data_IF_837480501173
#
_entry.id   IF_837480501173
#
_cell.length_a   1.000
_cell.length_b   1.000
_cell.length_c   1.000
_cell.angle_alpha   90.00
_cell.angle_beta   90.00
_cell.angle_gamma   90.00
#
_symmetry.space_group_name_H-M   'P 1'
#
loop_
_entity.id
_entity.type
_entity.pdbx_description
1 polymer ?
#
# COMPACT_ATOMS: atom_id res chain seq x y z
N UNK A 1 -34.75 -66.34 -17.46
CA UNK A 1 -35.36 -65.02 -16.58
C UNK A 1 -34.31 -64.94 -15.54
N UNK A 2 -33.57 -63.91 -15.27
CA UNK A 2 -32.61 -64.02 -13.80
C UNK A 2 -33.08 -62.91 -13.25
N UNK A 3 -33.27 -63.93 -11.77
CA UNK A 3 -34.26 -63.52 -10.50
C UNK A 3 -32.88 -62.29 -10.06
N UNK A 4 -33.80 -60.55 -10.20
CA UNK A 4 -33.02 -60.02 -9.60
C UNK A 4 -33.15 -59.80 -7.60
N UNK A 5 -32.00 -60.12 -7.03
CA UNK A 5 -31.88 -60.32 -5.78
C UNK A 5 -32.09 -58.54 -5.14
N UNK A 6 -33.04 -58.55 -4.51
CA UNK A 6 -33.05 -57.51 -3.44
C UNK A 6 -31.50 -56.95 -2.91
N UNK A 7 -31.09 -55.81 -2.73
CA UNK A 7 -30.27 -55.65 -1.59
C UNK A 7 -30.90 -56.43 -0.19
N UNK A 8 -30.35 -56.28 1.18
CA UNK A 8 -30.79 -56.54 2.38
C UNK A 8 -30.52 -55.53 3.11
N UNK A 9 -31.26 -55.71 4.16
CA UNK A 9 -31.61 -54.12 4.59
C UNK A 9 -30.14 -53.94 5.64
N UNK A 10 -29.41 -55.11 5.90
CA UNK A 10 -27.84 -55.13 6.91
C UNK A 10 -26.91 -54.23 5.53
N UNK A 11 -26.88 -54.90 3.72
CA UNK A 11 -26.13 -54.14 2.86
C UNK A 11 -26.38 -53.28 3.04
N UNK A 12 -27.41 -52.46 2.70
CA UNK A 12 -28.11 -50.51 2.77
C UNK A 12 -27.37 -49.88 3.69
N UNK A 13 -27.64 -50.21 4.84
CA UNK A 13 -27.04 -49.73 6.44
C UNK A 13 -25.30 -49.57 6.35
N UNK A 14 -24.51 -50.98 6.04
CA UNK A 14 -23.67 -51.08 5.76
C UNK A 14 -23.04 -49.74 4.17
N UNK A 15 -23.67 -49.27 3.33
CA UNK A 15 -23.40 -48.60 2.00
C UNK A 15 -23.70 -47.51 2.68
N UNK A 16 -24.60 -46.83 3.76
CA UNK A 16 -24.88 -45.65 4.06
C UNK A 16 -23.60 -45.50 5.20
N UNK A 17 -23.66 -45.98 5.97
CA UNK A 17 -22.09 -45.79 6.44
C UNK A 17 -20.86 -45.72 6.09
N UNK A 18 -20.28 -46.39 4.92
CA UNK A 18 -19.46 -46.35 4.36
C UNK A 18 -19.93 -44.61 3.39
N UNK A 19 -20.65 -44.45 2.70
CA UNK A 19 -21.14 -42.92 2.11
C UNK A 19 -21.12 -41.94 3.37
N UNK A 20 -21.70 -42.45 4.12
CA UNK A 20 -21.32 -41.27 5.32
C UNK A 20 -19.96 -41.53 5.38
N UNK A 21 -18.79 -41.75 5.86
CA UNK A 21 -17.76 -41.58 5.95
C UNK A 21 -16.43 -41.21 4.45
N UNK A 22 -17.24 -41.42 3.21
CA UNK A 22 -16.15 -41.29 2.15
C UNK A 22 -16.76 -39.68 2.58
N UNK A 23 -18.35 -38.62 2.52
CA UNK A 23 -18.65 -37.83 2.18
C UNK A 23 -18.02 -36.96 3.53
N UNK A 24 -17.81 -37.39 4.57
CA UNK A 24 -16.59 -36.40 6.02
C UNK A 24 -15.60 -36.61 5.27
N UNK A 25 -14.78 -37.58 4.96
CA UNK A 25 -13.37 -37.46 4.51
C UNK A 25 -13.37 -36.30 3.48
N UNK A 26 -14.01 -36.58 2.08
CA UNK A 26 -13.72 -35.84 1.00
C UNK A 26 -14.54 -34.09 1.48
N UNK A 27 -15.88 -33.91 2.78
CA UNK A 27 -15.84 -32.30 2.82
C UNK A 27 -14.34 -32.21 3.70
N UNK A 28 -14.02 -32.57 4.94
CA UNK A 28 -12.87 -32.44 5.17
C UNK A 28 -11.38 -31.49 4.27
N UNK A 29 -11.37 -32.49 3.00
CA UNK A 29 -10.47 -32.17 2.36
C UNK A 29 -10.95 -31.15 1.45
N UNK A 30 -11.97 -31.10 0.95
CA UNK A 30 -12.73 -29.66 0.46
C UNK A 30 -12.46 -28.45 1.23
N UNK A 31 -12.62 -28.49 2.65
CA UNK A 31 -12.60 -27.60 3.63
C UNK A 31 -10.94 -26.96 3.79
N UNK A 32 -9.90 -28.13 3.92
CA UNK A 32 -8.91 -27.70 3.73
C UNK A 32 -8.28 -26.67 2.46
N UNK A 33 -8.71 -27.72 1.34
CA UNK A 33 -7.78 -27.10 0.11
C UNK A 33 -8.69 -25.68 -0.27
N UNK A 34 -10.16 -25.35 0.28
CA UNK A 34 -10.58 -24.33 0.40
C UNK A 34 -10.06 -23.29 1.03
N UNK A 35 -9.45 -23.63 2.21
CA UNK A 35 -8.77 -22.72 3.16
C UNK A 35 -7.08 -22.40 2.86
N UNK A 36 -6.58 -23.46 2.14
CA UNK A 36 -5.01 -23.27 1.58
C UNK A 36 -4.86 -22.21 0.61
N UNK A 37 -6.35 -22.66 -0.50
CA UNK A 37 -6.46 -21.72 -1.57
C UNK A 37 -6.85 -19.79 -1.45
N UNK A 38 -7.63 -19.69 -0.43
CA UNK A 38 -7.98 -18.73 0.31
C UNK A 38 -6.90 -17.77 0.87
N UNK A 39 -5.73 -18.62 1.48
CA UNK A 39 -4.45 -18.02 2.10
C UNK A 39 -3.75 -17.38 0.90
N UNK A 40 -3.49 -18.65 -0.04
CA UNK A 40 -2.38 -18.20 -1.17
C UNK A 40 -3.25 -16.83 -1.83
N UNK A 41 -4.09 -16.30 -2.06
CA UNK A 41 -4.87 -15.01 -2.69
C UNK A 41 -4.94 -14.32 -1.31
N UNK A 42 -5.03 -14.11 -0.62
CA UNK A 42 -5.11 -13.67 0.55
C UNK A 42 -3.35 -12.66 0.00
N UNK A 43 -2.63 -13.83 0.39
CA UNK A 43 -0.91 -13.40 0.51
C UNK A 43 -1.11 -12.44 -0.83
N UNK A 44 -1.19 -13.20 -1.88
CA UNK A 44 -0.98 -12.49 -3.23
C UNK A 44 -1.45 -11.28 -3.51
N UNK A 45 -3.02 -10.88 -3.05
CA UNK A 45 -3.66 -9.55 -3.03
C UNK A 45 -3.08 -8.39 -2.11
N UNK A 46 -2.13 -8.61 -0.96
CA UNK A 46 -1.17 -7.76 -0.19
C UNK A 46 0.21 -7.61 -0.84
N UNK A 47 0.43 -8.50 -1.56
CA UNK A 47 1.58 -8.46 -1.90
C UNK A 47 1.35 -7.45 -3.50
N UNK A 48 0.71 -7.49 -4.14
CA UNK A 48 0.38 -6.92 -5.42
C UNK A 48 -0.06 -5.47 -5.09
N UNK A 49 -1.04 -5.48 -3.88
CA UNK A 49 -1.16 -4.13 -3.92
C UNK A 49 -0.38 -3.18 -2.78
N UNK A 50 1.11 -3.52 -1.83
CA UNK A 50 1.91 -3.26 -1.63
C UNK A 50 3.23 -3.22 -2.70
N UNK A 51 3.56 -3.32 -3.51
CA UNK A 51 4.20 -3.65 -4.83
C UNK A 51 3.21 -2.24 -5.83
N UNK A 52 2.12 -2.53 -5.79
CA UNK A 52 1.44 -1.74 -7.11
C UNK A 52 1.97 0.00 -6.38
N UNK A 53 1.37 0.14 -4.81
CA UNK A 53 1.52 1.25 -4.26
C UNK A 53 3.10 2.05 -4.18
N UNK A 54 4.09 1.04 -3.91
CA UNK A 54 5.05 1.70 -3.96
C UNK A 54 5.94 1.91 -5.28
N UNK A 55 5.24 1.54 -6.62
CA UNK A 55 5.58 1.56 -7.54
C UNK A 55 5.22 2.75 -8.04
N UNK A 56 3.89 2.98 -7.59
CA UNK A 56 2.77 4.77 -8.24
C UNK A 56 4.32 5.54 -7.29
N UNK A 57 4.74 5.45 -6.14
CA UNK A 57 5.26 6.23 -5.32
C UNK A 57 7.09 6.54 -5.74
N UNK A 58 7.51 5.17 -6.37
CA UNK A 58 8.98 5.72 -7.08
C UNK A 58 8.88 6.73 -8.09
N UNK A 59 7.80 6.16 -8.96
CA UNK A 59 8.04 6.97 -10.05
C UNK A 59 7.51 8.11 -9.57
N UNK A 60 6.90 8.86 -8.67
CA UNK A 60 6.68 10.03 -8.79
C UNK A 60 7.85 10.78 -7.64
N UNK A 61 8.53 9.78 -6.77
CA UNK A 61 10.09 10.60 -6.39
C UNK A 61 10.94 10.82 -7.25
N UNK A 62 10.74 9.26 -8.32
CA UNK A 62 11.87 10.02 -9.60
C UNK A 62 11.67 10.90 -10.41
N UNK A 63 10.72 11.50 -10.11
CA UNK A 63 9.93 12.60 -10.80
C UNK A 63 10.51 14.21 -10.38
N UNK A 64 11.15 14.00 -9.13
CA UNK A 64 11.39 15.11 -8.58
C UNK A 64 12.95 15.27 -8.46
N UNK A 65 13.15 16.35 -7.90
CA UNK A 65 14.21 16.66 -7.18
C UNK A 65 14.22 16.80 -5.47
N UNK A 66 15.66 16.25 -4.79
CA UNK A 66 15.59 16.40 -3.09
C UNK A 66 14.78 17.68 -2.88
N UNK A 67 14.82 18.64 -3.34
CA UNK A 67 14.14 20.29 -2.45
C UNK A 67 12.48 20.03 -3.01
N UNK A 68 11.76 19.16 -3.97
CA UNK A 68 10.35 19.38 -3.91
C UNK A 68 9.81 17.92 -3.11
N UNK A 69 10.64 17.40 -2.25
CA UNK A 69 10.21 16.46 -1.22
C UNK A 69 10.00 16.93 0.12
N UNK A 70 8.77 16.38 0.54
CA UNK A 70 8.32 16.80 1.90
C UNK A 70 8.22 15.43 2.34
N UNK A 71 8.46 15.24 4.05
CA UNK A 71 8.48 14.07 4.71
C UNK A 71 8.02 14.76 6.14
N UNK A 72 6.80 13.75 6.22
CA UNK A 72 6.48 13.67 7.50
C UNK A 72 6.38 12.20 8.26
N UNK A 73 6.96 11.71 9.25
CA UNK A 73 7.01 10.64 9.61
C UNK A 73 5.93 10.45 10.84
N UNK A 74 5.57 9.45 10.80
CA UNK A 74 4.72 9.08 11.92
C UNK A 74 5.26 8.73 13.11
N UNK A 75 4.72 9.98 14.16
CA UNK A 75 5.85 10.20 15.63
C UNK A 75 5.21 9.39 16.61
N UNK A 76 4.03 8.43 16.21
CA UNK A 76 2.91 7.37 17.02
C UNK A 76 1.53 7.36 16.28
N UNK A 77 0.87 6.26 16.96
CA UNK A 77 -0.66 5.70 16.41
C UNK A 77 -1.25 6.74 15.99
N UNK A 78 -1.24 7.38 15.97
CA UNK A 78 -2.25 8.80 15.71
C UNK A 78 -2.39 9.47 14.86
N UNK A 79 -1.01 9.66 14.56
CA UNK A 79 0.22 10.66 13.70
C UNK A 79 -0.15 10.00 12.35
N UNK A 80 -0.43 10.41 10.91
CA UNK A 80 -0.68 10.07 10.21
C UNK A 80 0.86 10.38 9.23
N UNK A 81 1.61 9.56 8.46
CA UNK A 81 2.58 9.25 7.85
C UNK A 81 2.10 10.73 6.43
N UNK A 82 3.12 11.71 6.05
CA UNK A 82 3.07 12.21 4.96
C UNK A 82 4.40 12.62 3.77
N UNK A 83 3.79 11.76 2.49
CA UNK A 83 4.83 12.36 1.88
C UNK A 83 4.14 13.05 1.04
N UNK A 84 5.08 14.37 0.66
CA UNK A 84 4.55 15.43 -0.61
C UNK A 84 5.64 15.50 -2.08
N UNK A 85 5.25 15.49 -2.76
CA UNK A 85 6.66 15.34 -4.12
C UNK A 85 5.96 16.62 -5.19
N UNK A 86 6.62 17.28 -5.06
CA UNK A 86 6.58 18.53 -6.72
C UNK A 86 6.92 17.99 -7.48
N UNK A 87 6.42 17.23 -8.79
CA UNK A 87 7.10 16.97 -9.50
C UNK A 87 7.67 17.85 -11.11
N UNK A 88 8.27 17.21 -11.76
CA UNK A 88 9.37 17.96 -12.80
C UNK A 88 8.20 18.03 -13.73
N UNK A 89 7.75 19.24 -14.35
CA UNK A 89 7.42 19.28 -15.31
C UNK A 89 8.10 19.24 -16.41
N UNK A 90 9.11 19.80 -16.62
CA UNK A 90 10.31 19.88 -17.89
C UNK A 90 11.77 20.60 -17.27
N UNK A 91 12.37 20.23 -18.47
CA UNK A 91 13.80 20.73 -18.03
C UNK A 91 14.64 21.41 -19.53
N UNK A 92 14.66 22.75 -19.53
CA UNK A 92 14.94 23.53 -20.56
C UNK A 92 16.09 23.29 -21.32
N UNK A 93 16.41 23.90 -22.32
CA UNK A 93 17.80 23.75 -23.15
C UNK A 93 19.13 24.55 -22.30
N UNK A 94 18.75 25.15 -20.89
CA UNK A 94 19.88 25.96 -20.72
C UNK A 94 19.92 25.18 -19.02
N UNK A 95 19.48 23.81 -18.88
CA UNK A 95 19.22 22.99 -17.59
C UNK A 95 18.46 23.62 -16.62
N UNK A 96 17.75 24.68 -16.63
CA UNK A 96 17.15 25.01 -15.95
C UNK A 96 15.05 24.07 -15.63
N UNK A 97 15.18 23.54 -14.48
CA UNK A 97 14.06 22.70 -14.26
C UNK A 97 12.83 23.58 -13.95
N UNK A 98 11.77 23.19 -14.74
CA UNK A 98 10.49 23.74 -14.72
C UNK A 98 9.45 22.46 -13.58
N UNK A 99 8.80 23.10 -12.30
CA UNK A 99 7.30 22.50 -11.23
C UNK A 99 6.45 22.16 -11.85
N UNK A 100 5.80 21.13 -11.90
CA UNK A 100 4.24 21.40 -12.14
C UNK A 100 3.60 22.67 -11.10
N UNK A 101 2.51 22.54 -11.81
CA UNK A 101 1.45 23.60 -11.25
C UNK A 101 0.75 23.11 -9.66
N UNK A 102 1.04 21.39 -9.27
CA UNK A 102 0.60 20.69 -8.09
C UNK A 102 1.52 19.72 -7.72
N UNK A 103 1.71 19.26 -6.78
CA UNK A 103 1.88 18.54 -5.73
C UNK A 103 1.23 17.09 -5.58
N UNK A 104 2.13 16.24 -5.61
CA UNK A 104 1.56 14.74 -5.55
C UNK A 104 1.53 14.39 -3.98
N UNK A 105 0.34 14.09 -3.59
CA UNK A 105 0.63 13.96 -1.75
C UNK A 105 0.28 12.58 -1.56
N UNK A 106 0.77 11.54 -0.51
CA UNK A 106 0.81 10.80 0.32
C UNK A 106 0.20 10.63 1.36
N UNK A 107 -0.92 10.22 2.14
CA UNK A 107 -0.97 10.14 3.08
C UNK A 107 -1.40 8.67 3.39
N UNK A 108 -0.57 8.21 4.73
CA UNK A 108 -0.84 6.80 5.87
C UNK A 108 -1.41 7.04 6.52
N UNK A 109 -2.87 6.84 7.11
CA UNK A 109 -3.26 6.84 8.68
C UNK A 109 -3.25 5.67 8.97
N UNK A 110 -2.73 5.42 10.08
CA UNK A 110 -2.50 4.80 11.07
C UNK A 110 -4.09 4.14 11.89
N UNK A 111 -4.60 4.98 11.88
CA UNK A 111 -5.93 4.72 12.22
C UNK A 111 -6.86 3.67 11.64
N UNK A 112 -7.24 4.25 10.52
CA UNK A 112 -7.77 3.49 9.41
C UNK A 112 -7.08 2.41 8.82
N UNK A 113 -5.47 2.06 8.58
CA UNK A 113 -4.34 1.29 8.11
C UNK A 113 -4.90 1.33 6.53
N UNK A 114 -4.60 2.81 6.19
CA UNK A 114 -5.29 3.47 4.55
C UNK A 114 -4.04 4.37 3.70
N UNK A 115 -3.42 3.61 3.08
CA UNK A 115 -2.37 4.82 1.89
C UNK A 115 -3.45 5.27 1.07
N UNK A 116 -3.79 6.70 0.50
CA UNK A 116 -3.75 7.36 0.25
C UNK A 116 -2.82 8.31 -0.88
N UNK A 117 -3.68 8.63 -2.75
CA UNK A 117 -2.51 9.47 -2.90
C UNK A 117 -3.53 10.46 -3.46
N UNK A 118 -3.53 11.70 -3.77
CA UNK A 118 -3.90 13.14 -3.83
C UNK A 118 -3.30 14.04 -4.74
N UNK A 119 -3.68 14.95 -5.44
CA UNK A 119 -2.94 15.73 -5.87
C UNK A 119 -3.70 17.12 -5.35
N UNK A 120 -2.35 17.99 -4.97
CA UNK A 120 -3.00 19.72 -4.16
C UNK A 120 -1.82 21.10 -4.78
N UNK A 121 -2.72 22.05 -5.64
CA UNK A 121 -4.07 22.42 -4.69
C UNK A 121 -5.00 21.58 -5.47
N UNK A 122 -6.13 21.33 -4.78
CA UNK A 122 -7.45 20.97 -5.53
C UNK A 122 -8.08 22.34 -6.08
N UNK A 123 -8.61 22.97 -6.89
CA UNK A 123 -8.88 24.30 -7.48
C UNK A 123 -10.01 24.77 -6.32
N UNK A 124 -9.85 25.76 -5.60
CA UNK A 124 -8.90 26.86 -5.58
C UNK A 124 -7.80 26.28 -4.47
N UNK A 125 -6.69 26.63 -4.22
CA UNK A 125 -5.54 26.14 -3.35
C UNK A 125 -6.34 26.68 -1.74
N UNK A 126 -6.02 25.63 -1.09
CA UNK A 126 -6.59 25.73 0.42
C UNK A 126 -5.64 26.45 1.17
N UNK A 127 -4.12 26.17 1.28
CA UNK A 127 -2.99 26.76 1.83
C UNK A 127 -2.47 28.12 1.72
N UNK A 128 -2.92 28.96 0.75
CA UNK A 128 -2.86 30.45 0.40
C UNK A 128 -1.58 30.22 -0.43
N UNK A 129 -0.81 29.31 -0.31
CA UNK A 129 0.56 29.08 -0.79
C UNK A 129 -0.01 29.05 -2.88
N UNK A 130 0.30 29.53 -4.04
CA UNK A 130 0.77 29.25 -5.19
C UNK A 130 2.02 28.88 -5.75
N UNK A 131 1.39 27.75 -6.39
CA UNK A 131 2.81 26.96 -7.08
C UNK A 131 4.12 28.07 -8.02
N UNK A 132 5.12 27.94 -7.42
CA UNK A 132 5.67 28.78 -9.05
C UNK A 132 6.54 27.61 -9.82
N UNK A 133 6.71 27.30 -11.02
CA UNK A 133 7.38 26.65 -12.00
C UNK A 133 8.50 26.35 -11.71
N UNK A 134 8.92 27.76 -11.56
CA UNK A 134 10.97 27.92 -11.42
C UNK A 134 11.57 27.49 -10.08
N UNK A 135 10.33 27.28 -8.61
CA UNK A 135 10.69 27.10 -7.60
C UNK A 135 10.76 25.37 -7.02
N UNK A 136 10.88 24.91 -6.45
CA UNK A 136 10.16 24.00 -6.03
C UNK A 136 9.77 23.96 -4.74
N UNK A 137 8.71 23.61 -4.32
CA UNK A 137 8.11 23.67 -3.07
C UNK A 137 8.24 22.43 -2.49
N UNK A 138 8.72 23.05 -1.37
CA UNK A 138 8.52 21.41 0.00
C UNK A 138 7.63 21.89 1.29
N UNK A 139 6.80 21.48 1.19
CA UNK A 139 5.98 21.91 2.68
C UNK A 139 6.67 21.25 4.09
N UNK A 140 6.46 22.55 4.98
CA UNK A 140 6.81 22.08 6.34
C UNK A 140 5.96 21.03 6.78
N UNK A 141 6.28 20.70 8.42
CA UNK A 141 5.29 19.55 8.58
C UNK A 141 4.26 20.28 9.47
N UNK A 142 3.79 21.27 9.72
CA UNK A 142 2.90 22.11 9.67
C UNK A 142 1.58 22.01 8.22
N UNK A 143 2.34 22.29 7.28
CA UNK A 143 1.83 22.09 5.88
C UNK A 143 1.11 20.83 5.48
N UNK A 144 2.64 19.94 5.84
CA UNK A 144 2.00 18.30 5.31
C UNK A 144 1.00 17.93 6.34
N UNK A 145 0.87 18.54 7.32
CA UNK A 145 -0.21 18.25 8.22
C UNK A 145 -1.74 18.59 7.85
N UNK A 146 -1.60 19.69 7.31
CA UNK A 146 -3.04 20.55 6.73
C UNK A 146 -3.54 19.61 5.73
N UNK A 147 -2.00 19.15 4.89
CA UNK A 147 -2.14 18.49 3.50
C UNK A 147 -3.35 17.36 3.73
N UNK A 148 -3.29 16.80 4.90
CA UNK A 148 -3.69 15.36 5.37
C UNK A 148 -5.48 15.91 5.08
N UNK A 149 -5.94 16.99 5.63
CA UNK A 149 -6.86 17.69 5.43
C UNK A 149 -7.97 17.82 4.13
N UNK A 150 -7.03 17.82 2.89
CA UNK A 150 -7.27 18.12 1.43
C UNK A 150 -8.44 16.90 1.19
N UNK A 151 -9.29 17.91 0.60
CA UNK A 151 -10.88 17.73 0.15
C UNK A 151 -10.43 16.71 -1.56
N UNK A 152 -9.70 17.40 -1.94
CA UNK A 152 -9.11 16.78 -3.52
C UNK A 152 -9.39 14.99 -3.42
N UNK A 153 -9.51 14.98 -4.77
CA UNK A 153 -9.66 13.61 -5.58
C UNK A 153 -8.70 12.54 -4.91
N UNK A 154 -9.06 11.58 -3.85
CA UNK A 154 -7.99 10.90 -2.77
C UNK A 154 -8.39 9.45 -3.89
N UNK A 155 -7.36 9.33 -4.02
CA UNK A 155 -7.21 7.15 -4.70
C UNK A 155 -6.71 6.63 -3.42
N UNK A 156 -7.50 5.27 -3.52
CA UNK A 156 -6.64 4.38 -2.32
C UNK A 156 -5.64 3.69 -2.83
N UNK A 157 -4.53 3.43 -2.65
CA UNK A 157 -3.45 2.81 -2.87
C UNK A 157 -3.39 1.22 -2.60
N UNK A 158 -3.22 1.28 -1.20
CA UNK A 158 -3.13 0.26 -0.18
C UNK A 158 -4.49 -0.17 1.34
N UNK A 159 -4.58 -0.62 1.33
CA UNK A 159 -5.32 -0.65 2.32
C UNK A 159 -4.68 -2.12 3.57
N UNK A 160 -5.19 -1.66 5.09
CA UNK A 160 -4.19 -3.31 5.64
C UNK A 160 -3.07 -2.62 5.70
N UNK A 161 -2.72 -1.28 5.63
CA UNK A 161 -1.07 -0.71 5.91
C UNK A 161 -1.03 -0.67 7.37
N UNK A 162 0.15 -1.19 8.07
CA UNK A 162 0.62 -1.35 9.44
C UNK A 162 1.66 -0.23 9.73
N UNK A 163 2.90 -0.46 8.41
CA UNK A 163 3.84 0.69 8.40
C UNK A 163 4.03 1.24 7.53
N UNK A 164 4.03 2.47 7.37
CA UNK A 164 4.58 3.32 6.44
C UNK A 164 5.88 4.37 6.69
N UNK A 165 7.12 3.80 5.85
CA UNK A 165 8.29 4.53 6.86
C UNK A 165 9.23 5.52 5.99
N UNK A 166 10.11 6.12 5.87
CA UNK A 166 10.59 6.67 5.14
C UNK A 166 12.38 6.81 6.38
N UNK A 167 12.99 6.58 5.54
CA UNK A 167 14.36 6.43 6.11
C UNK A 167 15.77 7.32 5.79
N UNK A 168 16.34 7.79 5.81
CA UNK A 168 17.48 8.85 4.86
C UNK A 168 18.60 8.02 5.41
N UNK A 169 19.46 8.01 4.57
CA UNK A 169 21.00 7.61 4.71
C UNK A 169 21.71 8.48 6.21
N UNK A 170 22.28 7.36 7.03
CA UNK A 170 23.10 7.93 7.96
C UNK A 170 23.72 9.19 8.03
N UNK A 171 23.42 10.18 8.98
CA UNK A 171 23.80 11.39 9.17
C UNK A 171 23.12 12.33 8.13
N UNK A 172 22.12 11.73 7.61
CA UNK A 172 21.03 13.03 6.72
C UNK A 172 19.69 13.09 7.81
N UNK A 173 19.62 14.05 8.56
CA UNK A 173 18.12 14.41 9.34
C UNK A 173 17.07 15.47 8.04
N UNK A 174 15.96 14.71 8.52
CA UNK A 174 14.73 14.99 8.31
C UNK A 174 14.84 16.67 8.15
N UNK A 175 14.62 17.88 7.81
CA UNK A 175 13.65 17.70 6.14
C UNK A 175 14.59 17.96 4.83
N UNK A 176 16.12 17.72 5.29
CA UNK A 176 17.04 17.20 4.21
C UNK A 176 16.93 15.86 3.30
N UNK A 177 17.09 15.43 2.17
CA UNK A 177 16.77 13.86 1.89
C UNK A 177 17.84 14.00 1.12
N UNK A 178 18.32 12.69 1.99
CA UNK A 178 19.66 12.12 1.40
C UNK A 178 19.50 10.97 0.52
N UNK A 179 20.24 10.35 0.09
CA UNK A 179 20.50 9.59 -1.64
C UNK A 179 21.24 8.79 -0.64
N UNK A 180 20.86 7.25 -1.27
CA UNK A 180 19.85 6.84 -0.83
C UNK A 180 18.88 6.87 -0.34
N UNK A 181 17.30 7.18 -0.35
CA UNK A 181 15.97 7.07 0.47
C UNK A 181 15.52 5.66 0.41
N UNK A 182 15.65 5.01 1.66
CA UNK A 182 15.08 3.86 1.97
C UNK A 182 13.10 4.47 2.34
N UNK A 183 12.60 3.36 1.75
CA UNK A 183 11.35 3.54 1.65
C UNK A 183 10.24 2.08 2.17
N UNK A 184 9.89 2.11 3.16
CA UNK A 184 9.18 0.84 3.70
C UNK A 184 7.83 0.73 4.17
N UNK A 185 7.15 -0.27 3.28
CA UNK A 185 5.41 -0.56 3.26
C UNK A 185 5.52 -1.72 3.94
N UNK A 186 4.77 -1.57 4.88
CA UNK A 186 4.51 -3.08 5.67
C UNK A 186 2.81 -3.08 6.01
N UNK A 187 2.25 -4.34 5.30
CA UNK A 187 0.59 -4.83 5.31
C UNK A 187 0.45 -5.95 6.03
N UNK A 188 -0.85 -5.86 6.66
CA UNK A 188 -0.73 -7.07 7.59
C UNK A 188 -2.71 -7.26 7.42
N UNK A 189 -2.97 -8.48 7.47
CA UNK A 189 -4.47 -8.82 7.33
C UNK A 189 -4.53 -9.77 8.65
N UNK A 190 -5.45 -9.22 9.43
CA UNK A 190 -6.19 -10.33 10.73
C UNK A 190 -6.45 -11.36 10.30
N UNK A 191 -5.82 -12.85 10.53
CA UNK A 191 -5.81 -13.53 10.12
C UNK A 191 -7.47 -14.15 10.93
N UNK A 192 -8.10 -15.47 10.19
CA UNK A 192 -9.44 -16.04 10.79
C UNK A 192 -8.82 -16.64 12.26
N UNK A 193 -10.37 -16.72 12.99
CA UNK A 193 -9.88 -17.07 14.37
C UNK A 193 -8.68 -17.81 14.29
N UNK A 194 -8.25 -18.21 15.06
CA UNK A 194 -6.83 -19.26 15.28
C UNK A 194 -5.63 -19.10 14.81
N UNK A 195 -5.51 -18.12 13.49
CA UNK A 195 -4.10 -17.70 13.02
C UNK A 195 -3.38 -16.91 13.16
N UNK A 196 -2.04 -17.21 12.64
CA UNK A 196 -1.24 -15.76 12.69
C UNK A 196 -1.48 -14.87 11.63
N UNK A 197 -1.34 -13.37 12.36
CA UNK A 197 -1.82 -12.80 11.20
C UNK A 197 -0.45 -12.47 9.81
N UNK A 198 -0.72 -12.80 8.52
CA UNK A 198 -0.22 -12.48 6.77
C UNK A 198 0.19 -11.05 7.38
N UNK A 199 1.60 -10.77 7.48
CA UNK A 199 2.50 -9.99 7.37
C UNK A 199 3.07 -10.04 5.98
N UNK A 200 3.21 -8.85 5.50
CA UNK A 200 4.14 -8.38 4.25
C UNK A 200 4.50 -7.52 4.28
N UNK A 201 5.77 -6.96 3.92
CA UNK A 201 6.90 -5.74 4.12
C UNK A 201 7.64 -5.96 2.34
N UNK A 202 7.20 -4.93 2.05
CA UNK A 202 8.35 -4.22 0.53
C UNK A 202 9.25 -3.28 1.19
N UNK A 203 10.51 -3.39 1.24
CA UNK A 203 11.70 -2.31 0.87
C UNK A 203 11.96 -1.85 -0.58
N UNK A 204 11.95 -0.54 -0.35
CA UNK A 204 12.81 -0.16 -1.73
C UNK A 204 13.84 1.04 -0.82
N UNK A 205 15.12 0.90 -2.39
CA UNK A 205 15.97 2.20 -2.01
C UNK A 205 15.82 2.63 -3.09
N UNK A 206 15.27 4.42 -3.29
CA UNK A 206 15.08 5.45 -4.30
C UNK A 206 17.02 6.43 -4.27
N UNK A 207 17.38 6.21 -5.59
CA UNK A 207 17.93 7.49 -5.82
C UNK A 207 17.57 8.36 -6.99
N UNK A 208 16.97 9.58 -5.98
CA UNK A 208 16.82 10.41 -7.08
C UNK A 208 17.74 11.13 -8.41
N UNK A 209 16.82 10.50 -9.87
CA UNK A 209 17.12 11.18 -10.39
C UNK A 209 18.16 12.32 -10.89
N UNK A 210 17.06 13.46 -10.14
CA UNK A 210 17.62 14.57 -10.53
C UNK A 210 17.91 15.13 -9.22
N UNK A 211 19.43 14.50 -8.98
CA UNK A 211 20.10 14.75 -7.83
C UNK A 211 20.99 15.62 -7.58
N UNK A 212 21.52 16.65 -8.88
CA UNK A 212 22.41 17.43 -8.59
C UNK A 212 22.32 18.70 -8.91
#
# INVERSE_FOLDING_TARGET
MRARRGLSLAELLVAMGLAAIVLAIATSLIWQAVRTTARGTVSGELYQSGVTALTWLVEDIQSTGAAGIGVLNSGGPATPTVLSVHPLADVSNQLVRFYDDHIVVYVWDPATGILTRSTWPPGPPTLGVTLEPANPWRPDDTQLLALTANNGTRRQLATQVTAFEFENPAGVDFPNIGQPLKLKLSLSRKAAAGYQPEKFEVERLITLRNGL
#
